data_IF_945777793141
#
_entry.id   IF_945777793141
#
_cell.length_a   1.000
_cell.length_b   1.000
_cell.length_c   1.000
_cell.angle_alpha   90.00
_cell.angle_beta   90.00
_cell.angle_gamma   90.00
#
_symmetry.space_group_name_H-M   'P 1'
#
loop_
_entity.id
_entity.type
_entity.pdbx_description
1 polymer ?
#
# COMPACT_ATOMS: atom_id res chain seq x y z
N UNK A 1 10.18 10.70 -34.84
CA UNK A 1 8.95 9.51 -34.28
C UNK A 1 8.04 9.50 -34.51
N UNK A 2 7.26 8.59 -35.94
CA UNK A 2 6.39 8.36 -35.82
C UNK A 2 5.64 8.52 -35.11
N UNK A 3 4.11 8.53 -35.35
CA UNK A 3 2.83 9.21 -34.30
C UNK A 3 2.17 7.81 -34.36
N UNK A 4 2.33 6.79 -33.46
CA UNK A 4 1.66 5.38 -33.88
C UNK A 4 0.61 5.66 -32.87
N UNK A 5 -0.57 6.21 -33.56
CA UNK A 5 -1.86 6.36 -33.52
C UNK A 5 -2.33 5.09 -32.31
N UNK A 6 -2.90 5.13 -30.63
CA UNK A 6 -2.89 3.67 -29.96
C UNK A 6 -4.53 3.94 -31.02
N UNK A 7 -4.32 2.31 -30.77
CA UNK A 7 -6.04 1.83 -31.27
C UNK A 7 -7.12 1.78 -30.20
N UNK A 8 -8.65 2.76 -30.01
CA UNK A 8 -9.30 2.77 -29.25
C UNK A 8 -9.15 1.40 -28.26
N UNK A 9 -9.37 0.15 -28.55
CA UNK A 9 -8.93 -0.78 -27.66
C UNK A 9 -7.95 -1.15 -26.94
N UNK A 10 -6.64 -0.32 -27.30
CA UNK A 10 -5.79 -0.59 -26.35
C UNK A 10 -5.47 0.78 -25.30
N UNK A 11 -6.23 2.30 -25.47
CA UNK A 11 -6.61 2.95 -24.66
C UNK A 11 -7.49 2.55 -23.26
N UNK A 12 -8.77 1.81 -24.08
CA UNK A 12 -9.75 1.89 -23.24
C UNK A 12 -9.39 0.29 -22.06
N UNK A 13 -8.09 -0.50 -22.87
CA UNK A 13 -7.71 -1.16 -21.43
C UNK A 13 -6.36 -0.65 -20.99
N UNK A 14 -5.79 0.37 -21.62
CA UNK A 14 -5.11 1.34 -20.36
C UNK A 14 -5.48 1.83 -19.30
N UNK A 15 -7.02 2.24 -19.74
CA UNK A 15 -7.66 2.96 -18.30
C UNK A 15 -8.39 1.98 -17.06
N UNK A 16 -8.69 0.79 -18.08
CA UNK A 16 -9.63 -0.40 -17.03
C UNK A 16 -8.06 -0.64 -16.09
N UNK A 17 -6.94 -1.09 -16.43
CA UNK A 17 -6.09 -1.17 -15.69
C UNK A 17 -5.59 -0.66 -15.03
N UNK A 18 -5.00 0.85 -15.31
CA UNK A 18 -4.29 1.62 -14.41
C UNK A 18 -5.44 1.82 -13.68
N UNK A 19 -6.74 2.15 -13.44
CA UNK A 19 -7.98 2.40 -12.66
C UNK A 19 -8.07 1.17 -11.65
N UNK A 20 -8.10 -0.27 -12.07
CA UNK A 20 -7.77 -1.06 -11.40
C UNK A 20 -6.84 -1.33 -10.25
N UNK A 21 -5.33 -1.08 -11.06
CA UNK A 21 -4.22 -1.09 -9.72
C UNK A 21 -4.11 0.25 -8.96
N UNK A 22 -4.66 1.63 -9.55
CA UNK A 22 -4.68 2.85 -8.71
C UNK A 22 -5.51 2.12 -7.26
N UNK A 23 -6.81 1.73 -7.48
CA UNK A 23 -7.39 0.94 -6.57
C UNK A 23 -6.64 -0.06 -5.66
N UNK A 24 -6.07 -0.83 -5.88
CA UNK A 24 -5.39 -2.03 -5.50
C UNK A 24 -4.27 -0.57 -4.48
N UNK A 25 -3.96 -0.02 -5.28
CA UNK A 25 -3.05 1.01 -4.28
C UNK A 25 -3.22 1.41 -3.25
N UNK A 26 -4.30 2.05 -3.24
CA UNK A 26 -5.24 2.71 -1.86
C UNK A 26 -5.61 1.50 -1.09
N UNK A 27 -5.54 0.30 -1.86
CA UNK A 27 -5.63 -0.59 -0.75
C UNK A 27 -4.81 -1.82 0.01
N UNK A 28 -3.77 -1.60 -0.52
CA UNK A 28 -2.23 -1.80 -0.02
C UNK A 28 -2.12 -0.92 0.93
N UNK A 29 -2.21 0.39 0.69
CA UNK A 29 -1.81 1.65 1.81
C UNK A 29 -2.63 1.13 2.96
N UNK A 30 -4.36 0.90 2.88
CA UNK A 30 -4.97 1.04 4.33
C UNK A 30 -4.52 -0.87 4.89
N UNK A 31 -4.49 -1.43 4.23
CA UNK A 31 -3.55 -2.79 4.89
C UNK A 31 -2.37 -2.86 5.36
N UNK A 32 -1.30 -1.81 4.87
CA UNK A 32 -0.18 -1.92 5.44
C UNK A 32 -0.52 -0.88 6.90
N UNK A 33 -1.23 0.52 6.64
CA UNK A 33 -1.60 0.64 7.92
C UNK A 33 -2.49 0.11 9.24
N UNK A 34 -3.35 -1.03 8.69
CA UNK A 34 -3.63 -1.96 9.65
C UNK A 34 -2.78 -2.77 10.37
N UNK A 35 -1.69 -2.93 9.78
CA UNK A 35 -0.62 -3.81 9.70
C UNK A 35 0.30 -3.46 11.00
N UNK A 36 1.07 -1.86 10.79
CA UNK A 36 1.49 -1.28 11.36
C UNK A 36 0.34 -0.80 12.87
N UNK A 37 -0.92 -0.66 12.71
CA UNK A 37 -1.14 -0.30 14.07
C UNK A 37 -1.57 -1.49 14.78
N UNK A 38 -1.84 -2.76 14.57
CA UNK A 38 -1.49 -3.99 15.02
C UNK A 38 -0.53 -3.92 15.74
N UNK A 39 0.64 -4.20 15.14
CA UNK A 39 1.97 -4.60 15.33
C UNK A 39 2.30 -3.64 16.26
N UNK A 40 1.81 -1.90 16.45
CA UNK A 40 2.12 -1.16 17.05
C UNK A 40 1.56 -1.32 18.58
N UNK A 41 0.18 -1.96 18.97
CA UNK A 41 -0.52 -2.24 19.70
C UNK A 41 -0.12 -3.39 20.39
N UNK A 42 0.11 -4.30 19.69
CA UNK A 42 1.10 -5.67 20.66
C UNK A 42 2.57 -4.89 21.21
N UNK A 43 3.49 -4.10 20.68
CA UNK A 43 4.80 -3.69 21.43
C UNK A 43 3.79 -3.02 22.96
N UNK A 44 3.21 -1.99 22.30
CA UNK A 44 2.51 -1.20 23.74
C UNK A 44 2.20 -2.62 24.71
N UNK A 45 1.30 -3.68 24.26
CA UNK A 45 0.70 -4.41 25.34
C UNK A 45 2.10 -5.26 25.66
N UNK A 46 3.47 -5.36 25.20
CA UNK A 46 4.22 -6.37 25.78
C UNK A 46 4.67 -5.38 26.70
N UNK A 47 5.18 -4.26 27.02
CA UNK A 47 5.22 -3.68 28.02
C UNK A 47 4.59 -2.82 29.44
N UNK A 48 5.38 -3.51 30.50
CA UNK A 48 4.62 -2.95 32.12
C UNK A 48 4.32 -1.69 31.69
N UNK A 49 2.60 -1.44 32.49
CA UNK A 49 2.33 0.40 32.46
C UNK A 49 3.18 0.88 33.61
N UNK A 50 4.14 0.15 34.29
CA UNK A 50 5.00 1.36 35.19
C UNK A 50 6.06 1.36 34.22
N UNK A 51 6.47 0.69 33.80
CA UNK A 51 7.54 1.36 32.26
C UNK A 51 7.00 2.53 31.74
N UNK A 52 6.01 1.87 31.11
CA UNK A 52 5.02 3.38 30.37
C UNK A 52 5.21 4.47 30.65
N UNK A 53 4.80 4.57 32.02
CA UNK A 53 4.80 5.79 32.38
C UNK A 53 5.73 6.63 33.00
N UNK A 54 6.92 5.79 33.72
CA UNK A 54 8.35 6.14 33.89
C UNK A 54 9.22 7.09 32.49
N UNK A 55 8.75 6.15 31.07
CA UNK A 55 9.57 6.86 30.14
C UNK A 55 9.18 7.47 29.43
N UNK A 56 7.83 7.72 29.74
CA UNK A 56 6.83 8.72 28.89
C UNK A 56 6.38 8.23 27.70
N UNK A 57 6.35 6.53 27.80
CA UNK A 57 5.89 5.63 26.58
C UNK A 57 4.68 6.38 26.10
N UNK A 58 3.30 6.03 26.96
CA UNK A 58 2.60 6.58 26.66
C UNK A 58 2.02 7.48 25.83
N UNK A 59 2.60 9.06 26.28
CA UNK A 59 2.58 10.14 25.44
C UNK A 59 3.40 9.78 23.95
N UNK A 60 4.36 9.39 23.15
CA UNK A 60 5.12 9.09 22.02
C UNK A 60 4.49 7.87 21.07
N UNK A 61 3.90 6.99 22.33
CA UNK A 61 2.97 5.54 21.08
C UNK A 61 1.54 5.46 21.53
N UNK A 62 0.95 6.82 21.56
CA UNK A 62 -0.36 6.16 21.56
C UNK A 62 -0.97 6.09 20.26
N UNK A 63 -1.54 4.93 20.12
CA UNK A 63 -1.89 4.18 18.88
C UNK A 63 -2.45 5.10 17.74
N UNK A 64 -3.12 6.28 18.34
CA UNK A 64 -4.08 6.70 17.65
C UNK A 64 -2.66 7.67 16.87
N UNK A 65 -1.50 8.09 17.56
CA UNK A 65 -0.74 9.06 16.80
C UNK A 65 0.13 8.26 15.64
N UNK A 66 0.47 6.59 15.70
CA UNK A 66 1.00 6.05 15.18
C UNK A 66 -0.18 5.89 13.95
N UNK A 67 -1.13 5.68 14.19
CA UNK A 67 -2.20 5.67 12.89
C UNK A 67 -2.50 6.84 12.14
N UNK A 68 -2.45 7.99 12.54
CA UNK A 68 -2.49 9.11 11.78
C UNK A 68 -1.38 9.38 11.43
N UNK A 69 -0.07 9.45 11.69
CA UNK A 69 0.87 9.45 10.99
C UNK A 69 0.87 8.32 9.76
N UNK A 70 1.24 7.16 10.18
CA UNK A 70 0.83 5.91 9.24
C UNK A 70 -0.03 6.09 8.26
N UNK A 71 -1.36 6.60 8.46
CA UNK A 71 -2.22 7.40 6.99
C UNK A 71 -2.02 8.37 6.62
N UNK A 72 -0.90 9.11 7.22
CA UNK A 72 -0.68 10.33 6.16
C UNK A 72 0.73 10.04 5.54
N UNK A 73 2.04 9.46 5.71
CA UNK A 73 2.87 8.41 4.95
C UNK A 73 2.44 7.85 3.81
N UNK A 74 1.35 6.46 4.02
CA UNK A 74 0.77 5.68 3.27
C UNK A 74 0.43 6.50 2.11
N UNK A 75 -0.75 7.35 2.61
CA UNK A 75 -1.45 8.41 1.50
C UNK A 75 -0.39 8.90 0.95
N UNK A 76 0.65 9.46 1.10
CA UNK A 76 1.32 10.13 0.24
C UNK A 76 1.97 9.25 -0.83
N UNK A 77 2.38 7.82 0.06
CA UNK A 77 3.17 7.15 -1.17
C UNK A 77 2.16 5.71 -2.03
N UNK A 78 0.72 5.95 -2.14
CA UNK A 78 -0.38 6.04 -2.42
C UNK A 78 -0.34 6.91 -4.11
N UNK A 79 -0.43 7.86 -3.58
CA UNK A 79 -0.51 9.21 -4.80
C UNK A 79 0.37 8.67 -5.47
N UNK A 80 2.00 9.10 -4.92
CA UNK A 80 3.25 8.44 -5.63
C UNK A 80 3.23 7.40 -6.56
N UNK A 81 2.55 6.45 -6.29
CA UNK A 81 2.02 5.43 -6.43
C UNK A 81 1.49 5.09 -7.60
N UNK A 82 0.48 5.92 -7.42
CA UNK A 82 -0.21 5.89 -8.49
C UNK A 82 -0.11 6.73 -9.93
N UNK A 83 0.91 7.58 -9.98
CA UNK A 83 1.28 8.54 -10.70
C UNK A 83 2.63 7.63 -11.35
N UNK A 84 3.24 6.76 -10.51
CA UNK A 84 4.15 6.25 -11.37
C UNK A 84 3.68 5.29 -12.11
N UNK A 85 2.55 4.58 -11.70
CA UNK A 85 1.64 3.56 -12.65
C UNK A 85 1.10 4.17 -13.68
N UNK A 86 0.93 5.18 -13.72
CA UNK A 86 0.02 5.84 -15.11
C UNK A 86 1.30 6.13 -16.54
N UNK A 87 2.72 6.45 -15.64
CA UNK A 87 3.84 6.19 -16.34
C UNK A 87 4.48 5.10 -17.27
N UNK A 88 4.14 4.01 -16.14
CA UNK A 88 4.60 2.27 -16.17
C UNK A 88 3.36 1.99 -17.72
N UNK A 89 2.59 2.64 -17.50
CA UNK A 89 1.11 1.50 -18.22
C UNK A 89 1.16 2.96 -19.11
N UNK A 90 1.54 3.62 -19.49
CA UNK A 90 1.56 4.60 -21.00
C UNK A 90 2.58 4.24 -21.92
N UNK A 91 3.86 3.47 -21.04
CA UNK A 91 5.01 3.06 -21.06
C UNK A 91 4.64 1.96 -22.27
N UNK A 92 3.72 1.25 -21.23
CA UNK A 92 3.61 -0.45 -21.92
C UNK A 92 2.65 -0.30 -22.74
N UNK A 93 1.42 0.57 -22.88
CA UNK A 93 1.00 0.65 -23.59
C UNK A 93 1.22 0.69 -25.03
N UNK A 94 2.09 1.68 -25.45
CA UNK A 94 3.00 2.14 -26.65
C UNK A 94 3.75 0.67 -27.19
N UNK A 95 4.43 -0.41 -25.84
CA UNK A 95 5.28 -1.42 -26.25
C UNK A 95 4.29 -2.25 -26.32
N UNK A 96 3.04 -2.49 -26.71
CA UNK A 96 2.45 -3.70 -26.26
C UNK A 96 2.38 -4.71 -25.11
N UNK A 97 2.85 -4.36 -24.42
CA UNK A 97 3.56 -5.41 -23.02
C UNK A 97 2.42 -4.83 -22.08
N UNK A 98 1.48 -4.44 -21.87
CA UNK A 98 0.11 -3.58 -21.00
C UNK A 98 -0.03 -4.99 -20.28
N UNK A 99 -0.74 -5.92 -20.42
CA UNK A 99 -0.74 -7.20 -20.24
C UNK A 99 0.20 -7.80 -18.77
N UNK A 100 1.38 -7.55 -19.48
CA UNK A 100 2.72 -8.69 -19.06
C UNK A 100 2.99 -7.62 -17.67
N UNK A 101 2.90 -6.06 -18.20
CA UNK A 101 3.23 -5.02 -16.95
C UNK A 101 1.92 -5.23 -15.98
N UNK A 102 0.95 -4.85 -16.08
CA UNK A 102 -0.49 -5.56 -15.51
C UNK A 102 0.15 -6.65 -14.47
N UNK A 103 0.18 -7.92 -14.63
CA UNK A 103 0.40 -8.89 -14.01
C UNK A 103 1.56 -9.24 -13.07
N UNK A 104 2.56 -8.13 -13.63
CA UNK A 104 3.70 -7.63 -12.97
C UNK A 104 3.28 -6.85 -11.24
N UNK A 105 2.68 -5.77 -11.58
CA UNK A 105 1.84 -5.35 -10.77
C UNK A 105 0.91 -5.88 -9.93
N UNK A 106 0.08 -6.43 -10.68
CA UNK A 106 -0.83 -6.64 -9.48
C UNK A 106 -0.11 -7.79 -8.52
N UNK A 107 1.02 -8.58 -9.06
CA UNK A 107 1.52 -9.74 -7.93
C UNK A 107 2.29 -8.95 -6.91
N UNK A 108 2.71 -7.93 -7.14
CA UNK A 108 3.40 -7.10 -6.11
C UNK A 108 2.03 -6.67 -5.26
N UNK A 109 1.22 -5.88 -5.13
CA UNK A 109 0.31 -5.34 -4.48
C UNK A 109 -0.28 -6.83 -4.03
N UNK A 110 -0.54 -8.09 -4.79
CA UNK A 110 -0.73 -8.45 -4.03
C UNK A 110 0.03 -9.61 -2.59
N UNK A 111 1.07 -9.31 -3.10
CA UNK A 111 2.20 -9.65 -1.77
C UNK A 111 2.63 -8.85 -1.12
N UNK A 112 1.83 -7.66 -0.96
CA UNK A 112 2.11 -6.53 -0.35
C UNK A 112 0.86 -6.82 0.71
N UNK A 113 -0.15 -6.98 0.14
CA UNK A 113 -1.77 -7.59 1.35
C UNK A 113 -1.67 -8.52 1.66
N UNK A 114 -0.55 -9.71 1.22
CA UNK A 114 -0.52 -11.17 2.28
C UNK A 114 0.13 -10.97 3.17
N UNK A 115 1.52 -10.37 3.06
CA UNK A 115 2.59 -9.42 4.17
C UNK A 115 1.70 -9.02 5.46
N UNK A 116 1.09 -8.33 4.61
CA UNK A 116 0.07 -7.16 5.67
C UNK A 116 -0.81 -7.73 6.42
N UNK A 117 -1.39 -8.87 5.99
CA UNK A 117 -2.56 -9.30 6.68
C UNK A 117 -1.91 -10.56 7.33
N UNK A 118 -0.51 -11.11 7.18
CA UNK A 118 0.23 -11.98 7.69
C UNK A 118 0.27 -11.24 9.23
N UNK A 119 0.72 -10.27 8.96
CA UNK A 119 1.61 -9.48 10.08
C UNK A 119 0.57 -9.30 11.51
N UNK A 120 -0.84 -8.90 10.87
CA UNK A 120 -2.14 -8.65 11.71
C UNK A 120 -2.94 -9.94 12.24
N UNK A 121 -2.71 -11.01 11.38
CA UNK A 121 -2.76 -12.54 11.97
C UNK A 121 -1.73 -12.81 13.58
N UNK A 122 -0.42 -12.85 12.72
CA UNK A 122 0.45 -13.01 13.95
C UNK A 122 -0.03 -12.39 15.32
N UNK A 123 -0.01 -11.02 14.88
CA UNK A 123 0.03 -10.27 16.26
C UNK A 123 -1.13 -10.65 16.68
N UNK A 124 -2.52 -11.01 16.33
CA UNK A 124 -3.76 -11.50 17.01
C UNK A 124 -3.28 -12.51 17.45
N UNK A 125 -2.78 -13.72 17.24
CA UNK A 125 -2.24 -14.93 18.01
C UNK A 125 -1.50 -14.39 19.56
N UNK A 126 -0.36 -13.47 19.53
CA UNK A 126 0.16 -12.97 20.46
C UNK A 126 -0.58 -12.42 21.87
N UNK A 127 -1.61 -11.50 21.33
CA UNK A 127 -2.62 -10.87 22.20
C UNK A 127 -3.61 -11.60 22.94
#
# INVERSE_FOLDING_TARGET
>A
MSEQKLKPKQVFLFYVLWILSAILCVLDALSLRSAITAVAAAIANAVPIEVQIERQWHLRWTVGAVDKFALAILGIAAVLGIIALDGVYRGAVFKGSIKKRFATVTAIQAGVLIVSQLAVWIVSLTL
#
